data_IF_143019783970
#
_entry.id   IF_143019783970
#
_cell.length_a   1.000
_cell.length_b   1.000
_cell.length_c   1.000
_cell.angle_alpha   90.00
_cell.angle_beta   90.00
_cell.angle_gamma   90.00
#
_symmetry.space_group_name_H-M   'P 1'
#
loop_
_entity.id
_entity.type
_entity.pdbx_description
1 polymer ?
#
# COMPACT_ATOMS: atom_id res chain seq x y z
N UNK A 1 31.12 -6.82 -46.52
CA UNK A 1 31.10 -5.86 -45.26
C UNK A 1 29.10 -5.33 -45.51
N UNK A 2 28.51 -5.67 -45.18
CA UNK A 2 27.36 -5.18 -45.02
C UNK A 2 26.70 -5.00 -43.46
N UNK A 3 26.33 -3.46 -44.02
CA UNK A 3 26.21 -2.54 -42.76
C UNK A 3 25.02 -3.20 -41.88
N UNK A 4 24.94 -3.14 -40.49
CA UNK A 4 23.29 -3.95 -39.83
C UNK A 4 22.65 -2.07 -39.72
N UNK A 5 21.46 -2.64 -39.81
CA UNK A 5 20.64 -1.56 -39.64
C UNK A 5 20.15 -0.97 -38.50
N UNK A 6 20.59 0.41 -38.39
CA UNK A 6 20.49 0.96 -37.35
C UNK A 6 19.05 1.01 -36.56
N UNK A 7 19.22 0.54 -35.84
CA UNK A 7 17.97 0.45 -34.85
C UNK A 7 17.51 1.82 -33.89
N UNK A 8 16.51 2.56 -35.14
CA UNK A 8 15.85 3.79 -34.43
C UNK A 8 15.29 3.54 -33.12
N UNK A 9 16.12 4.23 -32.14
CA UNK A 9 15.08 4.57 -30.92
C UNK A 9 13.96 5.20 -31.01
N UNK A 10 13.00 4.57 -31.07
CA UNK A 10 11.36 5.14 -30.57
C UNK A 10 11.02 5.71 -29.70
N UNK A 11 10.80 7.24 -30.22
CA UNK A 11 10.97 8.65 -28.61
C UNK A 11 9.67 7.57 -28.00
N UNK A 12 9.69 8.15 -26.85
CA UNK A 12 8.77 7.44 -25.44
C UNK A 12 7.72 8.84 -26.16
N UNK A 13 6.88 7.35 -26.79
CA UNK A 13 5.21 7.79 -26.95
C UNK A 13 4.53 8.66 -25.96
N UNK A 14 4.15 10.04 -25.91
CA UNK A 14 4.27 10.57 -24.62
C UNK A 14 2.94 10.63 -25.01
N UNK A 15 2.03 9.74 -24.27
CA UNK A 15 0.05 9.71 -24.04
C UNK A 15 -0.22 11.41 -23.88
N UNK A 16 -0.72 11.48 -24.60
CA UNK A 16 -1.58 13.05 -24.09
C UNK A 16 -2.43 12.79 -23.38
N UNK A 17 -2.40 13.53 -22.08
CA UNK A 17 -3.39 13.69 -21.07
C UNK A 17 -4.68 13.41 -20.94
N UNK A 18 -5.35 12.69 -20.70
CA UNK A 18 -6.68 12.57 -20.94
C UNK A 18 -7.16 14.21 -20.40
N UNK A 19 -8.39 14.60 -21.24
CA UNK A 19 -8.99 15.26 -21.07
C UNK A 19 -9.93 16.26 -19.75
N UNK A 20 -10.36 16.76 -19.26
CA UNK A 20 -11.08 17.00 -18.25
C UNK A 20 -12.61 16.48 -18.43
N UNK A 21 -12.84 17.06 -19.93
CA UNK A 21 -14.00 16.37 -20.04
C UNK A 21 -14.08 14.73 -20.14
N UNK A 22 -12.98 14.02 -20.25
CA UNK A 22 -13.47 12.43 -20.54
C UNK A 22 -13.06 11.85 -19.25
N UNK A 23 -12.96 12.70 -18.19
CA UNK A 23 -12.18 12.03 -16.59
C UNK A 23 -13.69 11.22 -15.70
N UNK A 24 -14.72 11.76 -16.22
CA UNK A 24 -15.78 11.20 -15.44
C UNK A 24 -16.94 9.76 -16.56
N UNK A 25 -17.14 8.98 -15.29
CA UNK A 25 -17.88 8.03 -15.58
C UNK A 25 -18.77 7.66 -16.85
N UNK A 26 -19.56 8.56 -17.51
CA UNK A 26 -20.23 8.79 -18.46
C UNK A 26 -19.19 9.00 -19.54
N UNK A 27 -18.53 9.71 -19.73
CA UNK A 27 -17.33 10.40 -21.18
C UNK A 27 -16.75 9.67 -20.94
N UNK A 28 -15.92 8.82 -20.31
CA UNK A 28 -14.45 8.15 -20.43
C UNK A 28 -14.29 7.13 -21.40
N UNK A 29 -12.89 6.98 -22.28
CA UNK A 29 -12.83 6.02 -22.66
C UNK A 29 -12.06 5.02 -22.63
N UNK A 30 -11.54 5.21 -20.97
CA UNK A 30 -11.25 3.81 -20.76
C UNK A 30 -12.22 2.80 -20.06
N UNK A 31 -12.02 1.40 -19.83
CA UNK A 31 -12.22 0.60 -19.54
C UNK A 31 -12.22 0.36 -18.16
N UNK A 32 -13.62 0.02 -17.35
CA UNK A 32 -13.39 -0.66 -16.05
C UNK A 32 -12.42 -1.43 -15.73
N UNK A 33 -11.33 -1.30 -14.76
CA UNK A 33 -10.71 -2.20 -14.11
C UNK A 33 -10.61 -2.89 -12.82
N UNK A 34 -10.42 -4.31 -12.31
CA UNK A 34 -10.17 -4.62 -11.34
C UNK A 34 -8.70 -4.12 -10.16
N UNK A 35 -8.51 -4.14 -9.13
CA UNK A 35 -7.39 -3.97 -8.56
C UNK A 35 -6.18 -4.50 -9.21
N UNK A 36 -6.14 -5.36 -9.33
CA UNK A 36 -4.82 -6.13 -9.95
C UNK A 36 -4.21 -5.74 -10.83
N UNK A 37 -5.48 -5.99 -12.21
CA UNK A 37 -5.28 -5.32 -13.70
C UNK A 37 -4.97 -3.93 -13.49
N UNK A 38 -5.51 -3.17 -12.61
CA UNK A 38 -5.42 -1.89 -12.83
C UNK A 38 -4.09 -1.49 -12.36
N UNK A 39 -3.64 -1.88 -11.32
CA UNK A 39 -1.86 -1.68 -10.71
C UNK A 39 -1.01 -2.20 -12.00
N UNK A 40 -1.47 -2.80 -12.49
CA UNK A 40 0.19 -3.14 -13.59
C UNK A 40 -0.44 -2.18 -15.27
N UNK A 41 -1.31 -1.85 -15.10
CA UNK A 41 -1.85 -0.64 -15.99
C UNK A 41 -1.51 0.69 -15.57
N UNK A 42 -1.40 0.98 -14.18
CA UNK A 42 -0.49 2.56 -13.83
C UNK A 42 0.74 1.90 -13.73
N UNK A 43 0.95 0.84 -13.68
CA UNK A 43 2.64 0.97 -13.24
C UNK A 43 3.36 0.74 -14.97
N UNK A 44 2.68 0.24 -15.62
CA UNK A 44 2.83 0.07 -17.14
C UNK A 44 2.99 1.70 -17.66
N UNK A 45 1.88 2.35 -17.37
CA UNK A 45 2.34 4.17 -17.41
C UNK A 45 3.19 4.74 -17.08
N UNK A 46 3.55 4.52 -15.90
CA UNK A 46 4.54 4.92 -15.52
C UNK A 46 5.85 4.91 -15.59
N UNK A 47 6.19 3.40 -16.39
CA UNK A 47 7.21 2.98 -17.01
C UNK A 47 7.81 3.23 -18.25
N UNK A 48 6.68 3.61 -19.03
CA UNK A 48 6.50 4.16 -20.47
C UNK A 48 6.73 5.51 -20.35
N UNK A 49 6.76 6.32 -19.31
CA UNK A 49 7.10 7.95 -19.06
C UNK A 49 5.66 8.53 -19.60
N UNK A 50 4.33 8.17 -19.42
CA UNK A 50 3.25 8.98 -20.61
C UNK A 50 2.82 10.09 -19.13
N UNK A 51 3.47 10.29 -18.00
CA UNK A 51 3.45 11.74 -17.66
C UNK A 51 4.50 12.25 -17.06
N UNK A 52 4.87 13.13 -17.22
CA UNK A 52 6.04 13.77 -16.89
C UNK A 52 6.61 14.15 -15.48
N UNK A 53 5.10 14.54 -14.78
CA UNK A 53 5.06 14.80 -12.86
C UNK A 53 4.59 13.33 -13.00
N UNK A 54 4.44 12.14 -12.95
CA UNK A 54 4.11 10.72 -12.41
C UNK A 54 5.72 10.07 -11.92
N UNK A 55 6.09 10.61 -10.74
CA UNK A 55 7.32 9.92 -10.04
C UNK A 55 6.98 8.56 -9.80
N UNK A 56 7.16 7.62 -10.35
CA UNK A 56 7.64 5.88 -9.77
C UNK A 56 7.07 5.67 -8.54
N UNK A 57 7.81 6.29 -7.77
CA UNK A 57 7.91 6.02 -6.20
C UNK A 57 6.38 6.61 -5.65
N UNK A 58 5.79 7.65 -5.50
CA UNK A 58 4.79 8.88 -4.85
C UNK A 58 3.76 8.67 -5.72
N UNK A 59 3.71 8.38 -7.14
CA UNK A 59 2.28 7.91 -7.84
C UNK A 59 1.93 6.47 -7.31
N UNK A 60 3.12 5.44 -7.54
CA UNK A 60 2.37 3.93 -7.19
C UNK A 60 2.28 4.00 -5.63
N UNK A 61 2.84 4.51 -4.81
CA UNK A 61 2.24 4.82 -3.46
C UNK A 61 0.83 4.99 -3.22
N UNK A 62 0.66 6.00 -3.84
CA UNK A 62 -0.84 6.18 -3.75
C UNK A 62 -1.62 5.57 -4.55
N UNK A 63 -1.45 4.65 -5.53
CA UNK A 63 -1.98 3.67 -6.51
C UNK A 63 -2.03 2.79 -5.52
N UNK A 64 -1.38 2.27 -4.23
CA UNK A 64 -1.26 0.71 -3.72
C UNK A 64 -1.72 1.63 -2.57
N UNK A 65 -1.92 2.42 -2.24
CA UNK A 65 -3.22 2.76 -1.19
C UNK A 65 -4.72 2.51 -1.55
N UNK A 66 -5.29 3.13 -2.81
CA UNK A 66 -5.96 3.15 -3.65
C UNK A 66 -6.45 1.17 -3.84
N UNK A 67 -5.74 0.77 -4.77
CA UNK A 67 -6.06 -0.93 -4.63
C UNK A 67 -6.26 -1.58 -3.44
N UNK A 68 -5.37 -1.42 -2.50
CA UNK A 68 -5.96 -1.71 -1.19
C UNK A 68 -7.42 -2.10 -0.53
N UNK A 69 -7.80 -0.88 -0.86
CA UNK A 69 -8.78 -0.32 -0.39
C UNK A 69 -10.52 0.11 -1.67
N UNK A 70 -9.65 -0.47 -3.00
CA UNK A 70 -10.77 -0.83 -3.76
C UNK A 70 -11.50 -1.36 -3.50
N UNK A 71 -13.50 -1.71 -3.57
CA UNK A 71 -13.68 -3.15 -3.78
C UNK A 71 -13.09 -3.83 -5.15
N UNK A 72 -13.11 -5.05 -4.71
CA UNK A 72 -12.20 -5.87 -5.65
C UNK A 72 -12.99 -6.22 -6.73
N UNK A 73 -14.18 -6.59 -6.85
CA UNK A 73 -14.75 -6.88 -8.10
C UNK A 73 -15.31 -5.94 -9.10
N UNK A 74 -15.74 -4.16 -8.70
CA UNK A 74 -16.18 -3.40 -8.96
C UNK A 74 -14.65 -1.93 -9.47
N UNK A 75 -13.47 -2.38 -8.63
CA UNK A 75 -12.83 -1.61 -8.52
C UNK A 75 -13.18 0.08 -8.51
N UNK A 76 -13.93 0.18 -7.13
CA UNK A 76 -14.15 1.14 -7.06
C UNK A 76 -13.76 1.61 -5.52
N UNK A 77 -13.36 2.87 -5.10
CA UNK A 77 -12.65 3.52 -4.20
C UNK A 77 -13.53 4.88 -3.29
N UNK A 78 -13.51 5.03 -2.09
CA UNK A 78 -14.03 6.03 -1.64
C UNK A 78 -12.48 6.96 -1.16
N UNK A 79 -12.08 7.98 -1.32
CA UNK A 79 -11.56 8.87 -1.53
C UNK A 79 -11.44 9.64 -0.61
N UNK A 80 -10.33 9.48 0.72
CA UNK A 80 -10.85 9.93 1.61
C UNK A 80 -9.02 10.28 1.57
N UNK A 81 -8.85 11.58 1.82
CA UNK A 81 -7.48 12.50 1.21
C UNK A 81 -6.81 12.10 2.73
N UNK A 82 -7.21 12.69 4.17
CA UNK A 82 -6.48 12.34 5.31
C UNK A 82 -5.66 11.38 5.82
N UNK A 83 -7.01 10.01 5.60
CA UNK A 83 -6.48 9.03 5.91
C UNK A 83 -5.55 8.45 4.69
N UNK A 84 -5.60 8.48 3.34
CA UNK A 84 -4.46 8.30 2.28
C UNK A 84 -3.31 9.16 3.03
N UNK A 85 -3.41 10.77 3.19
CA UNK A 85 -2.01 11.09 3.62
C UNK A 85 -1.24 10.23 4.89
N UNK A 86 -2.34 9.94 5.80
CA UNK A 86 -1.87 9.17 7.40
C UNK A 86 -1.08 7.54 6.76
N UNK A 87 -1.96 7.21 5.69
CA UNK A 87 -1.07 5.83 5.46
C UNK A 87 0.14 5.88 4.23
N UNK A 88 0.10 6.73 3.38
CA UNK A 88 0.89 6.67 2.58
C UNK A 88 2.24 7.49 3.31
N UNK A 89 1.84 8.07 4.41
CA UNK A 89 3.00 9.52 4.69
C UNK A 89 2.80 10.94 3.99
N UNK A 90 2.49 10.83 2.74
CA UNK A 90 2.51 11.69 1.96
C UNK A 90 1.84 13.12 2.72
N UNK A 91 2.13 14.14 1.94
CA UNK A 91 1.34 15.69 2.22
C UNK A 91 0.05 15.62 1.89
N UNK A 92 -0.56 16.31 2.36
CA UNK A 92 -1.66 16.84 1.49
C UNK A 92 -2.03 17.23 -0.33
N UNK A 93 -1.00 18.04 -0.18
CA UNK A 93 -0.70 18.45 -1.99
C UNK A 93 -0.14 17.76 -2.65
N UNK A 94 0.67 17.01 -2.04
CA UNK A 94 1.51 15.62 -2.92
C UNK A 94 0.35 14.20 -3.39
N UNK A 95 -0.84 14.55 -2.40
CA UNK A 95 -1.54 13.09 -2.29
C UNK A 95 -2.36 13.84 -3.52
N UNK A 96 -3.34 15.23 -3.31
CA UNK A 96 -3.75 15.78 -4.32
C UNK A 96 -3.27 16.07 -5.85
N UNK A 97 -1.94 15.90 -5.71
CA UNK A 97 -1.34 15.89 -7.62
C UNK A 97 -0.81 14.43 -7.87
N UNK A 98 -0.81 13.71 -7.45
CA UNK A 98 -0.67 12.17 -7.56
C UNK A 98 -2.18 11.40 -8.19
N UNK A 99 -3.35 12.03 -6.97
CA UNK A 99 -4.44 11.49 -7.90
C UNK A 99 -4.92 12.41 -9.10
N UNK A 100 -4.67 13.59 -9.41
CA UNK A 100 -4.76 14.48 -10.28
C UNK A 100 -3.97 13.99 -11.58
N UNK A 101 -2.78 13.32 -11.33
CA UNK A 101 -2.07 12.51 -12.57
C UNK A 101 -2.98 11.41 -12.65
N UNK A 102 -3.11 10.41 -11.69
CA UNK A 102 -3.67 9.29 -11.77
C UNK A 102 -4.83 9.66 -13.35
N UNK A 103 -5.76 10.71 -13.01
CA UNK A 103 -6.54 10.54 -13.48
C UNK A 103 -6.24 11.29 -14.88
N UNK A 104 -5.45 12.06 -15.28
CA UNK A 104 -4.57 12.59 -16.41
C UNK A 104 -4.04 11.22 -17.01
N UNK A 105 -3.71 10.60 -16.41
CA UNK A 105 -3.27 8.73 -16.96
C UNK A 105 -4.41 8.51 -17.62
N UNK A 106 -5.78 8.51 -17.27
CA UNK A 106 -6.99 8.07 -17.72
C UNK A 106 -6.80 6.50 -16.34
N UNK A 107 -6.23 6.61 -15.58
CA UNK A 107 -6.18 5.64 -14.94
C UNK A 107 -7.62 5.46 -13.75
N UNK A 108 -7.83 6.42 -13.24
CA UNK A 108 -8.99 6.97 -12.47
C UNK A 108 -10.40 7.97 -13.13
N UNK A 109 -11.23 7.67 -12.46
CA UNK A 109 -12.31 8.22 -13.49
C UNK A 109 -13.39 8.73 -12.30
N UNK A 110 -13.97 9.91 -11.86
CA UNK A 110 -15.09 9.73 -11.23
C UNK A 110 -16.12 9.62 -11.56
N UNK A 111 -16.87 8.50 -10.20
CA UNK A 111 -17.83 7.92 -10.53
C UNK A 111 -18.89 8.99 -9.80
N UNK A 112 -18.78 9.31 -8.54
CA UNK A 112 -19.70 10.85 -7.85
C UNK A 112 -18.68 11.81 -7.50
N UNK A 113 -18.76 13.35 -7.62
CA UNK A 113 -18.03 14.28 -7.21
C UNK A 113 -18.33 14.77 -5.91
N UNK A 114 -17.70 14.67 -4.72
CA UNK A 114 -17.51 15.05 -3.43
C UNK A 114 -17.77 15.98 -3.33
N UNK A 115 -19.05 16.21 -2.52
CA UNK A 115 -19.73 17.57 -2.14
C UNK A 115 -18.89 18.35 -1.41
N UNK A 116 -18.95 19.49 -0.92
CA UNK A 116 -18.48 20.33 0.14
C UNK A 116 -19.57 20.55 1.19
N UNK A 117 -20.95 20.60 0.17
CA UNK A 117 -21.93 20.40 1.06
C UNK A 117 -22.79 19.36 1.70
N UNK A 118 -22.19 18.87 2.73
CA UNK A 118 -22.55 18.17 3.39
C UNK A 118 -24.24 17.40 3.42
N UNK A 119 -24.25 16.05 3.63
CA UNK A 119 -25.42 15.07 4.17
C UNK A 119 -25.30 15.59 5.94
N UNK A 120 -26.21 16.57 6.34
CA UNK A 120 -26.60 16.46 7.83
C UNK A 120 -26.93 15.03 8.57
N UNK A 121 -26.03 14.17 8.97
CA UNK A 121 -26.37 12.72 9.64
C UNK A 121 -26.80 13.98 10.97
N UNK A 122 -28.10 13.44 11.69
CA UNK A 122 -28.48 13.72 12.73
C UNK A 122 -27.27 13.18 14.15
N UNK A 123 -27.23 14.18 14.80
CA UNK A 123 -25.89 13.95 15.74
C UNK A 123 -24.73 14.21 15.61
N UNK A 124 -24.47 13.97 14.10
CA UNK A 124 -23.34 13.75 13.83
C UNK A 124 -22.67 15.71 13.66
N UNK A 125 -21.43 16.06 13.10
CA UNK A 125 -20.57 17.22 12.11
C UNK A 125 -21.07 17.04 11.22
N UNK A 126 -21.13 18.02 10.24
CA UNK A 126 -20.86 18.42 9.13
C UNK A 126 -20.20 17.26 8.26
N UNK A 127 -20.45 16.37 7.69
CA UNK A 127 -19.59 15.31 6.83
C UNK A 127 -19.39 15.37 5.59
N UNK A 128 -18.16 15.59 5.15
CA UNK A 128 -17.97 16.08 3.60
C UNK A 128 -18.55 14.91 3.07
N UNK A 129 -19.22 14.75 1.51
CA UNK A 129 -19.63 13.45 1.22
C UNK A 129 -18.44 13.20 0.27
N UNK A 130 -18.04 12.16 0.92
CA UNK A 130 -16.41 11.13 -0.14
C UNK A 130 -16.40 11.08 -1.36
N UNK A 131 -15.68 11.72 -1.81
CA UNK A 131 -15.40 11.50 -3.35
C UNK A 131 -14.89 10.03 -4.19
N UNK A 132 -15.62 9.41 -5.02
CA UNK A 132 -15.61 8.01 -5.27
C UNK A 132 -14.95 8.15 -7.15
N UNK A 133 -14.19 7.23 -6.73
CA UNK A 133 -13.21 7.06 -8.14
C UNK A 133 -13.99 5.95 -8.11
N UNK A 134 -13.50 5.62 -9.54
CA UNK A 134 -13.42 3.74 -10.98
C UNK A 134 -12.43 3.77 -11.09
N UNK A 135 -11.55 2.50 -10.92
CA UNK A 135 -10.44 2.03 -11.28
C UNK A 135 -10.70 1.43 -12.95
N UNK A 136 -9.82 2.44 -13.42
CA UNK A 136 -9.97 2.46 -14.77
C UNK A 136 -8.10 2.16 -15.75
N UNK A 137 -8.69 1.34 -16.61
CA UNK A 137 -7.62 1.20 -18.16
C UNK A 137 -7.48 1.94 -19.25
N UNK A 138 -6.60 2.79 -19.33
CA UNK A 138 -6.82 3.57 -20.81
C UNK A 138 -6.59 2.71 -22.20
N UNK A 139 -6.85 3.05 -23.22
CA UNK A 139 -7.04 2.04 -24.17
C UNK A 139 -5.88 2.19 -25.13
N UNK A 140 -5.08 3.20 -24.50
CA UNK A 140 -3.40 3.49 -25.09
C UNK A 140 -2.68 1.81 -24.33
N UNK A 141 -3.18 1.34 -22.78
CA UNK A 141 -2.42 0.21 -22.48
C UNK A 141 -3.31 -0.76 -22.88
N UNK A 142 -4.34 -1.14 -23.45
CA UNK A 142 -5.16 -2.29 -24.40
C UNK A 142 -4.46 -2.23 -25.63
N UNK A 143 -4.50 -1.39 -26.45
CA UNK A 143 -3.73 -1.37 -27.81
C UNK A 143 -2.53 -1.54 -27.73
N UNK A 144 -1.15 -1.68 -26.67
CA UNK A 144 -0.10 -1.81 -26.07
C UNK A 144 0.30 -3.23 -25.95
N UNK A 145 -1.13 -3.69 -25.36
CA UNK A 145 -0.77 -5.50 -24.98
C UNK A 145 -2.13 -6.24 -26.02
N UNK A 146 -2.13 -5.19 -26.77
CA UNK A 146 -3.33 -6.31 -27.68
C UNK A 146 -4.44 -7.09 -27.50
N UNK A 147 -5.16 -6.14 -26.46
CA UNK A 147 -6.40 -6.76 -26.23
C UNK A 147 -7.42 -6.43 -26.62
N UNK A 148 -8.69 -7.71 -26.80
CA UNK A 148 -9.88 -6.90 -27.43
C UNK A 148 -11.17 -6.86 -26.63
N UNK A 149 -11.73 -5.68 -26.63
CA UNK A 149 -13.17 -5.19 -26.00
C UNK A 149 -14.13 -5.10 -26.48
N UNK A 150 -14.94 -5.35 -25.53
CA UNK A 150 -16.67 -5.60 -26.24
C UNK A 150 -17.05 -4.09 -25.31
N UNK A 151 -17.97 -3.55 -25.59
CA UNK A 151 -18.67 -2.28 -25.12
C UNK A 151 -17.54 -1.24 -25.27
N UNK A 152 -18.20 -0.13 -24.91
CA UNK A 152 -17.35 1.14 -25.22
C UNK A 152 -17.26 2.09 -23.76
N UNK A 153 -16.09 2.77 -23.48
CA UNK A 153 -15.72 3.64 -22.39
C UNK A 153 -16.17 2.59 -20.32
N UNK A 154 -16.42 3.52 -19.73
CA UNK A 154 -16.29 2.67 -18.59
C UNK A 154 -16.91 1.16 -18.45
N UNK A 155 -17.80 0.91 -19.49
CA UNK A 155 -18.45 -0.30 -19.66
C UNK A 155 -18.25 -1.27 -20.12
N UNK A 156 -16.94 -1.14 -20.98
CA UNK A 156 -15.97 -2.01 -21.77
C UNK A 156 -15.55 -2.92 -20.84
N UNK A 157 -15.72 -4.15 -21.86
CA UNK A 157 -14.78 -5.27 -21.18
C UNK A 157 -13.99 -5.96 -22.32
N UNK A 158 -12.46 -6.36 -21.20
CA UNK A 158 -11.96 -6.94 -22.01
C UNK A 158 -11.89 -8.68 -22.54
N UNK A 159 -12.21 -8.90 -23.90
CA UNK A 159 -13.38 -10.16 -24.14
C UNK A 159 -11.65 -11.27 -24.96
N UNK A 160 -10.93 -10.55 -25.19
CA UNK A 160 -10.03 -11.46 -25.74
C UNK A 160 -8.37 -10.67 -25.90
N UNK A 161 -7.46 -11.41 -26.65
CA UNK A 161 -6.90 -11.21 -27.12
C UNK A 161 -6.39 -10.80 -28.46
N UNK A 162 -5.77 -9.94 -29.05
CA UNK A 162 -5.16 -10.17 -30.75
C UNK A 162 -4.50 -11.49 -30.97
N UNK A 163 -3.70 -11.66 -31.96
CA UNK A 163 -2.78 -12.99 -32.70
C UNK A 163 -1.69 -12.44 -31.67
N UNK A 164 -1.35 -10.86 -32.04
CA UNK A 164 0.18 -10.69 -31.64
C UNK A 164 -0.02 -10.53 -29.91
N UNK A 165 -1.08 -9.75 -29.48
CA UNK A 165 -1.05 -9.72 -27.99
C UNK A 165 -1.44 -11.15 -27.16
N UNK A 166 -1.85 -12.16 -27.89
CA UNK A 166 -1.73 -14.30 -27.50
C UNK A 166 -0.78 -14.01 -27.22
N UNK A 167 0.31 -13.98 -28.14
CA UNK A 167 1.94 -14.61 -28.33
C UNK A 167 2.53 -14.03 -27.04
N UNK A 168 2.23 -12.36 -27.09
CA UNK A 168 3.19 -11.61 -25.83
C UNK A 168 2.58 -12.33 -24.28
N UNK A 169 1.00 -12.45 -24.27
CA UNK A 169 0.98 -12.77 -22.86
C UNK A 169 1.00 -14.50 -22.86
N UNK A 170 1.55 -15.34 -23.57
CA UNK A 170 2.10 -16.82 -23.71
C UNK A 170 3.18 -16.28 -23.02
N UNK A 171 3.94 -15.82 -23.71
CA UNK A 171 5.49 -15.43 -22.89
C UNK A 171 5.87 -15.24 -21.59
N UNK A 172 4.70 -14.30 -20.93
CA UNK A 172 4.54 -13.11 -20.06
C UNK A 172 3.85 -14.32 -19.05
N UNK A 173 2.73 -15.29 -19.43
CA UNK A 173 2.49 -16.28 -18.52
C UNK A 173 3.92 -17.75 -18.02
N UNK A 174 4.90 -18.06 -19.11
CA UNK A 174 5.49 -18.84 -19.25
C UNK A 174 6.60 -18.39 -18.38
N UNK A 175 7.22 -16.94 -18.46
CA UNK A 175 7.89 -16.50 -17.42
C UNK A 175 8.21 -16.90 -15.98
N UNK A 176 6.59 -16.42 -16.09
CA UNK A 176 5.97 -16.38 -14.62
C UNK A 176 5.96 -17.72 -14.06
N UNK A 177 5.22 -18.63 -14.47
CA UNK A 177 5.36 -20.07 -14.07
C UNK A 177 6.82 -20.64 -13.63
N UNK A 178 7.79 -20.34 -14.80
CA UNK A 178 9.39 -20.59 -15.07
C UNK A 178 10.22 -19.89 -13.47
N UNK A 179 9.27 -18.68 -12.71
CA UNK A 179 10.44 -17.63 -11.77
C UNK A 179 9.36 -18.36 -10.27
N UNK A 180 7.85 -19.03 -10.69
CA UNK A 180 7.44 -19.53 -9.53
C UNK A 180 8.03 -21.19 -8.87
N UNK A 181 8.57 -21.66 -9.98
CA UNK A 181 8.94 -22.91 -9.82
C UNK A 181 10.29 -22.82 -9.84
N UNK A 182 11.20 -21.86 -9.39
CA UNK A 182 12.89 -21.45 -9.54
C UNK A 182 12.68 -21.25 -7.71
N UNK A 183 11.72 -20.57 -7.25
CA UNK A 183 12.04 -20.07 -5.88
C UNK A 183 12.11 -21.70 -5.41
N UNK A 184 13.14 -21.59 -5.02
CA UNK A 184 13.83 -23.38 -3.59
C UNK A 184 13.20 -23.04 -2.42
N UNK A 185 12.92 -24.72 -2.23
CA UNK A 185 11.91 -24.74 -1.44
C UNK A 185 12.69 -24.43 0.42
N UNK A 186 12.45 -23.54 0.94
CA UNK A 186 13.17 -23.10 2.23
C UNK A 186 13.93 -24.19 3.02
N UNK A 187 15.36 -24.16 2.43
CA UNK A 187 16.05 -24.56 3.72
C UNK A 187 15.97 -23.96 5.09
N UNK A 188 15.40 -24.43 5.72
CA UNK A 188 15.79 -24.97 7.52
C UNK A 188 17.51 -24.93 8.14
N UNK A 189 17.41 -23.94 8.83
CA UNK A 189 18.17 -23.40 9.38
C UNK A 189 19.20 -24.91 10.12
N UNK A 190 20.19 -24.49 9.93
CA UNK A 190 21.78 -25.26 10.93
C UNK A 190 22.61 -24.94 11.22
N UNK A 191 23.16 -24.38 12.40
CA UNK A 191 24.05 -23.55 12.45
C UNK A 191 25.49 -24.11 12.39
N UNK A 192 26.44 -23.35 12.16
CA UNK A 192 27.71 -23.33 12.46
C UNK A 192 28.35 -22.34 12.24
N UNK A 193 28.84 -22.01 13.42
CA UNK A 193 30.10 -20.64 13.76
C UNK A 193 31.11 -21.07 13.80
N UNK A 194 32.11 -20.69 13.51
CA UNK A 194 33.73 -20.49 14.32
C UNK A 194 34.08 -19.72 14.50
N UNK A 195 34.52 -19.37 15.95
CA UNK A 195 34.97 -18.08 16.06
C UNK A 195 36.34 -17.55 15.87
N UNK A 196 36.87 -16.56 16.36
CA UNK A 196 37.52 -15.37 15.94
C UNK A 196 38.81 -15.92 16.52
N UNK A 197 40.76 -15.81 15.89
CA UNK A 197 41.44 -15.97 16.43
C UNK A 197 42.39 -14.03 16.14
N UNK A 198 43.42 -13.94 17.18
CA UNK A 198 43.98 -12.70 17.37
C UNK A 198 45.21 -12.81 16.60
N UNK A 199 46.13 -11.77 16.62
CA UNK A 199 47.06 -10.76 17.11
C UNK A 199 47.59 -10.44 15.72
N UNK A 200 48.33 -8.92 15.87
CA UNK A 200 49.79 -8.21 15.43
C UNK A 200 49.52 -6.89 15.71
N UNK A 201 51.18 -6.32 16.09
CA UNK A 201 51.58 -5.25 16.70
C UNK A 201 52.28 -4.09 15.77
N UNK A 202 51.52 -2.85 15.98
CA UNK A 202 52.70 -1.88 15.97
C UNK A 202 54.05 -1.48 15.08
N UNK A 203 54.34 -0.24 14.07
CA UNK A 203 54.34 0.80 15.09
C UNK A 203 54.71 1.73 13.53
N UNK A 204 54.37 3.07 13.92
CA UNK A 204 54.78 4.16 13.72
C UNK A 204 55.54 4.87 11.98
N UNK A 205 55.57 5.93 11.91
CA UNK A 205 55.96 7.59 11.54
C UNK A 205 55.02 8.31 11.03
N UNK A 206 55.24 9.81 11.86
CA UNK A 206 54.42 10.96 11.35
C UNK A 206 55.16 11.42 9.87
N UNK A 207 54.10 11.88 9.04
CA UNK A 207 54.65 13.12 7.92
C UNK A 207 53.36 14.33 8.26
N UNK A 208 53.88 15.36 7.97
CA UNK A 208 53.03 16.47 8.95
C UNK A 208 51.93 16.90 8.24
N UNK A 209 50.84 17.86 8.85
CA UNK A 209 49.77 18.19 8.19
C UNK A 209 49.90 19.21 7.32
N UNK A 210 49.40 18.64 5.76
CA UNK A 210 48.72 20.16 4.89
C UNK A 210 47.22 20.15 5.67
N UNK A 211 46.92 21.76 5.95
CA UNK A 211 45.46 21.94 6.05
C UNK A 211 44.67 22.00 4.97
N UNK A 212 43.92 20.60 4.64
CA UNK A 212 43.12 21.07 3.36
C UNK A 212 42.22 21.70 3.67
N UNK A 213 41.92 22.49 2.90
CA UNK A 213 40.05 23.44 3.16
C UNK A 213 39.11 22.06 2.74
N UNK A 214 38.47 22.50 3.87
CA UNK A 214 37.41 21.43 3.78
C UNK A 214 36.45 21.15 2.91
N UNK A 215 36.57 20.05 2.19
CA UNK A 215 35.34 20.27 0.94
C UNK A 215 34.28 20.09 1.47
N UNK A 216 32.90 20.58 0.94
CA UNK A 216 31.46 20.11 1.84
C UNK A 216 31.51 18.79 1.58
N UNK A 217 31.31 18.01 3.09
CA UNK A 217 30.39 16.72 3.66
C UNK A 217 29.25 15.98 2.67
N UNK A 218 29.64 15.32 1.73
CA UNK A 218 28.46 14.97 0.96
C UNK A 218 27.38 13.98 2.06
N UNK A 219 26.47 14.80 1.57
CA UNK A 219 24.99 14.37 3.12
C UNK A 219 24.11 13.24 2.41
N UNK A 220 23.45 12.24 3.36
CA UNK A 220 23.23 10.99 3.17
C UNK A 220 22.01 11.30 2.50
N UNK A 221 20.50 10.38 2.09
CA UNK A 221 19.46 10.69 1.81
C UNK A 221 18.41 11.63 2.68
N UNK A 222 18.27 11.23 4.02
CA UNK A 222 18.15 12.23 5.14
C UNK A 222 18.41 13.23 5.46
N UNK A 223 19.68 13.43 5.04
CA UNK A 223 20.41 14.80 5.38
C UNK A 223 21.61 14.52 6.43
N UNK A 224 21.78 13.38 6.68
CA UNK A 224 23.06 13.23 7.50
C UNK A 224 24.92 13.34 6.96
N UNK A 225 25.38 13.61 8.11
CA UNK A 225 26.70 13.50 7.79
C UNK A 225 27.30 12.33 7.51
N UNK A 226 27.78 12.13 6.14
CA UNK A 226 28.29 10.48 5.72
C UNK A 226 29.99 10.42 6.58
N UNK A 227 30.38 9.66 6.89
CA UNK A 227 31.73 9.23 7.29
C UNK A 227 32.43 8.14 6.60
N UNK A 228 33.58 7.94 6.09
CA UNK A 228 33.91 7.36 5.35
C UNK A 228 34.08 5.38 5.56
N UNK A 229 33.88 5.73 7.24
CA UNK A 229 33.33 4.13 7.83
C UNK A 229 31.81 3.66 7.03
N UNK A 230 30.97 4.39 7.43
CA UNK A 230 29.78 3.97 7.18
C UNK A 230 29.18 3.86 5.60
N UNK A 231 30.14 4.52 4.76
CA UNK A 231 29.83 4.25 3.41
C UNK A 231 30.48 3.06 2.65
N UNK A 232 31.70 2.80 3.45
CA UNK A 232 32.41 1.62 3.44
C UNK A 232 30.97 0.05 3.68
N UNK A 233 30.02 0.22 4.78
CA UNK A 233 29.55 -0.62 4.86
C UNK A 233 28.28 -0.59 4.20
N UNK A 234 28.09 0.58 3.86
CA UNK A 234 26.96 0.24 2.34
C UNK A 234 27.41 0.16 1.28
N UNK A 235 28.29 0.34 0.85
CA UNK A 235 28.86 -0.54 -0.22
C UNK A 235 29.23 -1.85 -0.11
N UNK A 236 29.50 -2.67 1.16
CA UNK A 236 29.28 -3.69 1.58
C UNK A 236 27.70 -4.46 1.72
N UNK A 237 26.91 -3.85 1.78
CA UNK A 237 25.34 -4.08 1.63
C UNK A 237 25.02 -4.10 0.69
N UNK A 238 25.30 -3.01 -0.31
CA UNK A 238 25.12 -3.07 -1.86
C UNK A 238 25.38 -4.40 -2.54
N UNK A 239 26.73 -4.22 -2.51
CA UNK A 239 27.36 -5.54 -2.79
C UNK A 239 26.76 -7.41 -2.34
N UNK A 240 26.10 -7.34 -1.22
CA UNK A 240 25.82 -8.83 -1.15
C UNK A 240 24.08 -8.74 -1.37
N UNK A 241 23.77 -7.45 -0.54
CA UNK A 241 21.67 -7.38 -1.19
C UNK A 241 21.32 -7.50 -2.80
N UNK A 242 22.02 -6.72 -3.64
CA UNK A 242 22.01 -6.66 -5.08
C UNK A 242 21.82 -7.83 -5.84
N UNK A 243 22.62 -9.06 -5.35
CA UNK A 243 22.19 -10.47 -5.97
C UNK A 243 20.80 -10.79 -5.78
N UNK A 244 20.64 -10.62 -4.09
CA UNK A 244 19.59 -11.20 -3.83
C UNK A 244 18.46 -10.79 -4.12
N UNK A 245 18.25 -9.78 -4.59
CA UNK A 245 16.75 -8.65 -4.77
C UNK A 245 16.33 -8.70 -6.00
N UNK A 246 16.15 -9.44 -7.05
CA UNK A 246 16.23 -9.28 -8.56
C UNK A 246 15.51 -7.80 -9.18
N UNK A 247 14.82 -7.45 -8.49
CA UNK A 247 14.42 -6.08 -8.40
C UNK A 247 15.28 -4.70 -8.52
N UNK A 248 16.48 -4.84 -7.61
CA UNK A 248 17.24 -4.66 -7.37
C UNK A 248 18.60 -4.17 -8.72
N UNK A 249 18.49 -5.42 -9.26
CA UNK A 249 19.42 -5.74 -10.59
C UNK A 249 19.96 -4.72 -11.58
N UNK A 250 18.67 -3.74 -11.96
CA UNK A 250 18.60 -2.67 -12.34
C UNK A 250 19.59 -1.24 -12.04
N UNK A 251 19.94 -1.33 -10.82
CA UNK A 251 20.57 -0.06 -10.03
C UNK A 251 22.18 -0.36 -10.05
N UNK A 252 22.62 0.16 -10.04
CA UNK A 252 24.43 0.24 -9.95
C UNK A 252 24.66 0.27 -8.77
N UNK A 253 25.62 0.01 -8.30
CA UNK A 253 26.56 -0.78 -7.04
C UNK A 253 26.24 0.87 -6.05
N UNK A 254 26.86 1.58 -6.64
CA UNK A 254 27.24 3.23 -5.94
C UNK A 254 25.94 3.74 -5.90
N UNK A 255 24.98 3.58 -6.53
CA UNK A 255 23.87 4.60 -6.46
C UNK A 255 22.80 3.21 -4.82
N UNK A 256 22.73 2.24 -5.06
CA UNK A 256 21.97 1.47 -3.79
C UNK A 256 23.07 1.49 -2.72
N UNK A 257 24.42 1.56 -2.64
CA UNK A 257 25.31 2.53 -1.58
C UNK A 257 24.85 3.63 -0.64
N UNK A 258 25.08 4.00 -1.49
CA UNK A 258 24.67 5.81 -1.71
C UNK A 258 22.79 5.60 -0.72
N UNK A 259 22.45 4.93 -1.00
CA UNK A 259 20.68 5.11 -0.34
C UNK A 259 20.91 4.44 0.87
N UNK A 260 21.82 3.43 1.16
CA UNK A 260 22.04 2.23 2.07
C UNK A 260 22.44 3.18 3.07
N UNK A 261 23.52 4.15 2.73
CA UNK A 261 24.20 4.70 3.98
C UNK A 261 23.41 4.97 5.26
N UNK A 262 22.35 5.55 5.15
CA UNK A 262 21.29 6.02 6.11
C UNK A 262 20.76 5.06 7.05
N UNK A 263 20.41 3.74 6.47
CA UNK A 263 20.34 2.41 7.34
C UNK A 263 21.73 1.93 7.85
N UNK A 264 22.69 2.45 7.05
CA UNK A 264 24.62 2.30 7.63
C UNK A 264 24.44 2.74 9.11
N UNK A 265 24.08 3.97 8.44
CA UNK A 265 24.62 4.77 9.90
C UNK A 265 23.61 5.10 11.19
N UNK A 266 22.53 4.12 11.22
CA UNK A 266 21.25 3.47 12.08
C UNK A 266 21.79 2.29 12.89
N UNK A 267 23.23 2.03 11.87
CA UNK A 267 23.71 0.66 12.57
C UNK A 267 22.69 -0.44 12.41
N UNK A 268 22.01 -0.37 11.33
CA UNK A 268 21.03 -1.59 10.89
C UNK A 268 22.27 -2.87 10.47
N UNK A 269 21.74 -4.33 10.69
CA UNK A 269 22.48 -5.19 10.23
C UNK A 269 21.89 -5.56 8.87
N UNK A 270 23.31 -6.11 8.38
CA UNK A 270 22.60 -7.05 6.86
C UNK A 270 21.39 -8.02 6.91
N UNK A 271 20.52 -8.23 7.69
CA UNK A 271 19.88 -8.80 8.21
C UNK A 271 18.37 -8.28 8.12
N UNK A 272 18.57 -7.01 9.08
CA UNK A 272 17.73 -6.01 8.96
C UNK A 272 17.55 -5.21 7.54
N UNK A 273 18.04 -4.70 6.82
CA UNK A 273 18.69 -4.34 5.76
C UNK A 273 17.77 -5.12 4.64
N UNK A 274 17.87 -6.14 4.39
CA UNK A 274 17.53 -7.66 4.16
C UNK A 274 16.05 -7.66 3.76
N UNK A 275 15.87 -8.06 5.39
CA UNK A 275 14.30 -7.87 5.68
C UNK A 275 13.28 -7.00 5.33
N UNK A 276 13.92 -5.64 5.48
CA UNK A 276 13.39 -4.31 5.05
C UNK A 276 13.12 -4.26 3.16
N UNK A 277 14.38 -5.01 2.42
CA UNK A 277 14.04 -4.78 1.11
C UNK A 277 13.28 -5.93 0.67
N UNK A 278 12.71 -7.13 1.21
CA UNK A 278 12.06 -7.74 1.05
C UNK A 278 10.50 -7.03 1.43
N UNK A 279 10.74 -6.26 2.60
CA UNK A 279 8.63 -6.13 2.99
C UNK A 279 8.69 -4.69 1.97
N UNK A 280 9.69 -4.14 1.43
CA UNK A 280 8.91 -2.97 0.52
C UNK A 280 9.36 -3.59 -0.72
N UNK A 281 9.56 -4.58 -1.16
CA UNK A 281 9.88 -5.62 -2.41
C UNK A 281 8.51 -5.07 -3.29
N UNK A 282 8.55 -4.00 -4.56
CA UNK A 282 7.14 -3.73 -5.43
C UNK A 282 6.55 -5.41 -6.06
N UNK A 283 7.40 -6.22 -6.08
CA UNK A 283 6.79 -7.24 -6.70
C UNK A 283 5.48 -7.93 -6.06
N UNK A 284 5.57 -7.89 -4.51
CA UNK A 284 4.52 -7.48 -3.62
C UNK A 284 2.77 -7.68 -3.95
N UNK A 285 3.54 -6.09 -5.07
CA UNK A 285 1.64 -5.27 -5.37
C UNK A 285 1.83 -5.48 -7.06
N UNK A 286 2.88 -5.40 -7.24
CA UNK A 286 2.80 -5.13 -9.30
C UNK A 286 2.92 -6.39 -10.20
N UNK A 287 3.26 -7.55 -9.21
CA UNK A 287 3.67 -8.51 -9.76
C UNK A 287 5.11 -8.68 -9.60
N UNK A 288 5.30 -10.82 -9.67
CA UNK A 288 7.01 -10.73 -9.68
C UNK A 288 7.71 -9.86 -10.54
N UNK A 289 7.23 -9.84 -11.60
CA UNK A 289 8.27 -9.00 -13.01
C UNK A 289 8.59 -7.54 -12.81
N UNK A 290 7.68 -7.14 -12.25
CA UNK A 290 7.88 -5.58 -11.88
C UNK A 290 9.28 -5.10 -11.15
N UNK A 291 10.03 -4.05 -11.50
CA UNK A 291 11.15 -3.62 -11.32
C UNK A 291 11.40 -1.90 -11.57
N UNK A 292 11.05 -1.07 -10.76
CA UNK A 292 11.21 0.38 -10.60
C UNK A 292 12.24 0.60 -11.84
N UNK A 293 12.29 1.24 -12.48
CA UNK A 293 13.00 1.61 -13.63
C UNK A 293 14.58 2.71 -12.30
N UNK A 294 14.14 3.03 -11.79
CA UNK A 294 15.03 3.60 -10.47
C UNK A 294 14.69 3.47 -9.38
N UNK A 295 15.66 2.12 -9.59
CA UNK A 295 15.19 1.14 -7.84
C UNK A 295 15.86 1.88 -6.78
N UNK A 296 16.69 2.74 -7.21
CA UNK A 296 17.81 3.41 -6.03
C UNK A 296 16.70 4.78 -5.42
N UNK A 297 16.49 5.36 -6.53
CA UNK A 297 15.03 5.93 -5.80
C UNK A 297 14.05 5.60 -5.28
N UNK A 298 13.66 4.75 -5.58
CA UNK A 298 12.35 4.15 -4.64
C UNK A 298 12.71 3.22 -3.25
N UNK A 299 14.11 2.73 -3.23
CA UNK A 299 14.24 2.60 -2.10
C UNK A 299 14.65 3.77 -1.30
N UNK A 300 15.08 4.90 -1.46
CA UNK A 300 15.31 6.16 -1.26
C UNK A 300 14.34 6.86 -0.55
N UNK A 301 12.69 6.93 -1.75
CA UNK A 301 11.68 7.27 -0.92
C UNK A 301 10.88 6.69 0.01
N UNK A 302 11.13 5.05 -0.21
CA UNK A 302 10.82 4.30 1.31
C UNK A 302 11.33 4.58 2.62
N UNK A 303 12.86 4.94 2.47
CA UNK A 303 13.53 5.26 3.27
C UNK A 303 12.98 6.90 4.14
N UNK A 304 12.87 7.80 3.27
CA UNK A 304 11.97 8.82 3.45
C UNK A 304 10.80 8.94 4.04
N UNK A 305 9.67 8.36 3.56
CA UNK A 305 8.77 7.81 4.14
C UNK A 305 8.17 7.21 5.73
N UNK A 306 9.54 6.39 5.72
CA UNK A 306 9.95 5.78 6.95
C UNK A 306 10.06 6.88 8.16
N UNK A 307 11.39 7.26 7.61
CA UNK A 307 11.85 8.77 8.50
C UNK A 307 10.67 9.79 8.85
N UNK A 308 9.88 9.75 8.03
CA UNK A 308 8.47 10.72 8.32
C UNK A 308 7.72 9.85 8.97
N UNK A 309 7.30 8.81 9.40
CA UNK A 309 6.76 8.12 9.97
C UNK A 309 7.04 8.07 11.29
N UNK A 310 8.16 7.98 11.57
CA UNK A 310 9.01 7.88 12.81
C UNK A 310 9.15 9.16 13.77
N UNK A 311 9.05 10.37 12.69
CA UNK A 311 8.79 11.68 13.14
C UNK A 311 7.56 11.97 13.83
N UNK A 312 6.63 11.33 12.97
CA UNK A 312 5.00 11.73 12.98
C UNK A 312 4.56 11.04 14.55
N UNK A 313 4.98 9.62 14.73
CA UNK A 313 5.29 8.66 15.70
C UNK A 313 5.78 9.54 17.27
N UNK A 314 6.62 9.76 17.19
CA UNK A 314 7.70 10.87 17.56
C UNK A 314 7.01 12.41 18.71
N UNK A 315 6.88 12.73 17.89
CA UNK A 315 5.88 14.04 17.92
C UNK A 315 4.24 13.72 18.54
N UNK A 316 3.44 12.45 18.18
CA UNK A 316 2.39 12.02 18.51
C UNK A 316 3.10 11.98 20.48
N UNK A 317 3.97 11.06 20.64
CA UNK A 317 4.30 10.43 21.85
C UNK A 317 5.09 11.83 22.83
N UNK A 318 5.42 12.89 22.09
CA UNK A 318 5.96 14.00 22.73
C UNK A 318 4.98 15.36 22.95
N UNK A 319 4.19 15.20 21.95
CA UNK A 319 2.53 15.43 22.31
C UNK A 319 2.06 15.25 23.52
N UNK A 320 1.76 13.74 23.34
CA UNK A 320 0.99 12.91 24.53
C UNK A 320 1.87 13.58 26.23
N UNK A 321 2.98 13.01 25.97
CA UNK A 321 3.68 13.62 27.27
C UNK A 321 3.41 15.21 27.55
N UNK A 322 3.23 15.48 26.36
CA UNK A 322 2.77 17.23 27.01
C UNK A 322 1.90 17.67 27.54
N UNK A 323 0.49 16.63 26.82
CA UNK A 323 -0.28 17.08 27.25
C UNK A 323 -0.52 16.86 28.66
N UNK A 324 -1.26 18.04 28.98
CA UNK A 324 -1.90 17.85 31.09
C UNK A 324 -2.30 16.71 31.28
N UNK A 325 -2.31 16.09 32.59
CA UNK A 325 -3.04 14.89 33.17
C UNK A 325 -4.29 15.70 33.37
N UNK A 326 -5.70 14.86 32.96
CA UNK A 326 -6.85 15.08 33.27
C UNK A 326 -6.96 15.81 34.61
N UNK A 327 -6.97 17.19 34.90
CA UNK A 327 -7.71 17.43 36.41
C UNK A 327 -8.89 16.65 36.86
N UNK A 328 -8.25 16.46 38.38
CA UNK A 328 -9.61 15.49 38.87
C UNK A 328 -10.79 15.82 38.70
N UNK A 329 -11.41 17.53 38.67
CA UNK A 329 -12.59 18.08 38.30
C UNK A 329 -13.10 17.16 36.91
N UNK A 330 -11.98 17.12 35.94
CA UNK A 330 -12.47 16.46 34.73
C UNK A 330 -12.37 14.91 34.58
N UNK A 331 -11.50 14.07 35.48
CA UNK A 331 -11.51 12.80 36.02
C UNK A 331 -13.12 12.39 36.59
N UNK A 332 -13.22 13.33 37.81
CA UNK A 332 -14.77 13.03 38.24
C UNK A 332 -16.01 13.39 37.62
N UNK A 333 -16.08 14.47 36.94
CA UNK A 333 -17.16 14.77 35.44
C UNK A 333 -17.23 13.47 34.77
N UNK A 334 -16.33 12.83 34.05
CA UNK A 334 -16.15 11.86 33.17
C UNK A 334 -16.66 10.39 33.83
N UNK A 335 -16.38 10.82 35.39
CA UNK A 335 -16.78 9.32 36.22
C UNK A 335 -18.10 9.75 36.52
N UNK A 336 -18.67 10.35 36.76
CA UNK A 336 -20.21 11.09 37.00
C UNK A 336 -21.10 10.38 35.40
N UNK A 337 -20.27 11.01 34.56
CA UNK A 337 -21.21 10.97 33.39
C UNK A 337 -21.09 9.53 32.72
N UNK A 338 -20.13 8.66 33.15
CA UNK A 338 -19.75 7.14 32.90
C UNK A 338 -20.90 6.45 34.12
N UNK A 339 -21.26 7.13 35.58
CA UNK A 339 -21.85 6.38 36.39
C UNK A 339 -23.18 6.90 35.89
N UNK A 340 -23.21 8.01 35.81
CA UNK A 340 -24.85 8.32 34.86
C UNK A 340 -25.19 7.35 33.67
N UNK A 341 -24.21 7.13 32.64
CA UNK A 341 -24.54 6.32 31.62
C UNK A 341 -24.87 4.69 32.17
N UNK A 342 -24.40 4.51 33.56
CA UNK A 342 -24.97 2.62 34.16
C UNK A 342 -25.87 3.46 34.83
N UNK A 343 -26.44 4.36 35.19
CA UNK A 343 -27.41 4.70 36.37
C UNK A 343 -28.10 5.17 35.85
N UNK A 344 -28.46 6.05 34.60
CA UNK A 344 -29.90 6.65 34.02
C UNK A 344 -30.77 5.41 33.74
N UNK A 345 -31.28 4.42 34.49
CA UNK A 345 -32.71 3.79 34.47
C UNK A 345 -33.76 4.77 34.15
N UNK A 346 -33.88 5.46 33.06
CA UNK A 346 -35.03 5.23 32.06
C UNK A 346 -35.08 4.12 31.87
N UNK A 347 -36.71 3.52 31.80
CA UNK A 347 -36.60 1.76 31.63
C UNK A 347 -35.92 1.82 29.94
N UNK A 348 -35.18 1.11 29.89
CA UNK A 348 -34.82 0.56 28.91
C UNK A 348 -35.09 -1.10 29.01
N UNK A 349 -36.54 -0.76 28.24
CA UNK A 349 -37.35 -2.11 27.99
C UNK A 349 -36.35 -3.17 27.89
N UNK A 350 -36.74 -4.13 28.63
CA UNK A 350 -36.07 -5.73 28.74
C UNK A 350 -36.05 -5.35 27.39
N UNK A 351 -35.06 -5.50 26.27
CA UNK A 351 -34.98 -5.72 24.53
C UNK A 351 -35.18 -7.42 24.96
N UNK A 352 -35.92 -7.62 25.04
CA UNK A 352 -36.71 -8.63 25.07
C UNK A 352 -37.08 -9.44 23.73
N UNK A 353 -37.36 -8.48 23.31
CA UNK A 353 -37.80 -8.45 21.67
C UNK A 353 -36.59 -7.96 20.89
N UNK A 354 -36.18 -8.55 20.30
CA UNK A 354 -35.48 -8.56 18.60
C UNK A 354 -36.31 -7.95 17.76
N UNK A 355 -37.18 -7.89 17.72
CA UNK A 355 -38.33 -7.21 17.25
C UNK A 355 -38.61 -6.08 16.88
N UNK A 356 -38.23 -4.78 17.74
CA UNK A 356 -38.00 -3.53 17.98
C UNK A 356 -36.74 -2.85 17.63
N UNK A 357 -35.68 -3.61 17.14
CA UNK A 357 -34.59 -3.02 16.64
C UNK A 357 -34.69 -2.65 14.86
N UNK A 358 -34.64 -1.28 14.96
CA UNK A 358 -34.42 -0.71 12.98
C UNK A 358 -33.86 -1.45 12.22
N UNK A 359 -34.52 -1.53 11.29
CA UNK A 359 -34.18 -2.64 10.36
C UNK A 359 -32.84 -2.20 9.20
N UNK A 360 -32.65 -0.59 9.59
CA UNK A 360 -31.44 -0.15 9.05
C UNK A 360 -30.11 -1.01 9.90
N UNK A 361 -30.76 -0.66 11.19
CA UNK A 361 -29.39 -1.06 12.58
C UNK A 361 -29.01 -2.57 12.35
N UNK A 362 -30.56 -3.90 11.94
CA UNK A 362 -30.04 -4.78 11.89
C UNK A 362 -28.96 -5.09 10.56
N UNK A 363 -29.32 -4.22 9.89
CA UNK A 363 -28.59 -4.72 8.39
C UNK A 363 -26.75 -3.89 9.04
N UNK A 364 -26.64 -3.00 9.39
CA UNK A 364 -25.61 -2.34 9.87
C UNK A 364 -24.60 -3.63 10.41
N UNK A 365 -25.51 -4.41 11.62
CA UNK A 365 -25.05 -5.17 12.32
C UNK A 365 -24.80 -6.67 11.56
N UNK A 366 -25.83 -6.90 10.50
CA UNK A 366 -25.27 -7.80 9.78
C UNK A 366 -24.09 -7.78 8.77
N UNK A 367 -23.97 -6.76 8.14
CA UNK A 367 -22.51 -6.40 7.32
C UNK A 367 -21.35 -6.72 7.74
N UNK A 368 -21.00 -5.69 9.35
CA UNK A 368 -20.10 -5.93 10.53
C UNK A 368 -20.05 -7.20 10.70
N UNK A 369 -20.55 -7.79 10.91
CA UNK A 369 -20.50 -9.37 11.55
C UNK A 369 -20.35 -10.08 10.52
N UNK A 370 -20.64 -9.97 8.75
CA UNK A 370 -19.99 -10.71 7.98
C UNK A 370 -19.14 -10.19 7.48
N UNK A 371 -18.52 -9.05 7.67
CA UNK A 371 -17.05 -8.37 7.46
C UNK A 371 -15.79 -8.89 8.28
N UNK A 372 -16.53 -9.01 9.58
CA UNK A 372 -15.57 -9.38 11.02
C UNK A 372 -15.10 -10.75 10.63
N UNK A 373 -16.22 -11.63 10.34
CA UNK A 373 -15.98 -13.19 9.76
C UNK A 373 -15.83 -13.62 8.99
N UNK A 374 -15.32 -12.72 7.61
CA UNK A 374 -14.86 -12.76 6.33
C UNK A 374 -13.26 -12.52 6.56
N UNK A 375 -12.86 -11.10 6.78
CA UNK A 375 -11.37 -10.92 6.79
C UNK A 375 -10.91 -11.15 7.83
N UNK A 376 -11.59 -11.68 9.22
CA UNK A 376 -10.65 -11.49 10.17
C UNK A 376 -10.99 -12.86 10.88
N UNK A 377 -11.68 -13.45 10.28
CA UNK A 377 -11.90 -15.06 11.11
C UNK A 377 -12.73 -14.82 12.89
N UNK A 378 -12.96 -13.80 12.58
CA UNK A 378 -13.47 -12.95 14.36
C UNK A 378 -15.14 -13.40 14.14
N UNK A 379 -15.29 -14.33 14.91
CA UNK A 379 -16.81 -14.77 15.25
C UNK A 379 -17.23 -14.34 16.52
N UNK A 380 -16.73 -13.54 17.61
CA UNK A 380 -17.01 -13.12 18.83
C UNK A 380 -18.06 -12.29 18.92
N UNK A 381 -18.49 -11.50 17.69
CA UNK A 381 -19.61 -10.63 18.01
C UNK A 381 -21.42 -11.63 17.55
N UNK A 382 -21.08 -13.00 16.89
CA UNK A 382 -22.24 -13.31 16.13
C UNK A 382 -22.10 -14.62 17.76
N UNK A 383 -20.67 -14.99 18.48
CA UNK A 383 -21.10 -16.19 19.50
C UNK A 383 -21.17 -15.76 20.62
N UNK A 384 -21.10 -14.44 20.89
CA UNK A 384 -21.72 -13.68 22.17
C UNK A 384 -23.05 -13.46 22.80
N UNK A 385 -23.33 -13.22 21.19
CA UNK A 385 -25.22 -13.07 21.33
C UNK A 385 -25.88 -14.64 20.89
N UNK A 386 -25.19 -15.20 20.44
CA UNK A 386 -25.59 -16.89 20.44
C UNK A 386 -25.31 -17.55 21.98
N UNK A 387 -24.60 -17.50 22.30
CA UNK A 387 -24.18 -17.90 23.85
C UNK A 387 -25.23 -16.92 25.02
N UNK A 388 -25.51 -15.70 24.83
CA UNK A 388 -26.21 -14.85 25.69
C UNK A 388 -27.78 -15.03 25.37
N UNK A 389 -28.38 -14.99 23.87
CA UNK A 389 -29.80 -14.57 23.97
C UNK A 389 -30.18 -16.31 23.04
N UNK A 390 -29.43 -17.20 22.75
CA UNK A 390 -29.79 -18.24 22.36
C UNK A 390 -29.40 -18.45 20.61
N UNK A 391 -29.22 -19.51 19.90
CA UNK A 391 -29.02 -20.01 18.53
C UNK A 391 -30.29 -18.91 17.42
N UNK A 392 -31.25 -19.01 18.28
CA UNK A 392 -32.69 -18.81 17.09
C UNK A 392 -32.61 -17.51 17.50
N UNK A 393 -32.21 -16.84 18.21
CA UNK A 393 -31.60 -15.32 18.81
C UNK A 393 -30.97 -14.40 17.71
N UNK A 394 -29.65 -15.03 17.93
CA UNK A 394 -28.51 -14.38 16.74
C UNK A 394 -28.77 -15.01 15.57
N UNK A 395 -30.07 -16.18 15.35
CA UNK A 395 -30.27 -16.36 13.51
C UNK A 395 -31.07 -15.60 12.87
N UNK A 396 -31.97 -14.80 13.80
CA UNK A 396 -32.37 -13.35 13.21
C UNK A 396 -32.04 -11.97 13.58
N UNK A 397 -30.53 -12.46 14.00
CA UNK A 397 -30.25 -10.84 14.40
C UNK A 397 -29.15 -10.80 12.71
N UNK A 398 -28.34 -11.76 12.89
CA UNK A 398 -27.40 -11.99 12.07
C UNK A 398 -27.60 -13.01 10.94
N UNK A 399 -28.40 -13.78 10.25
CA UNK A 399 -28.57 -14.66 9.72
C UNK A 399 -28.58 -15.71 10.29
N UNK A 400 -29.44 -17.09 9.80
CA UNK A 400 -28.71 -18.78 9.99
C UNK A 400 -27.74 -19.18 9.62
N UNK A 401 -27.46 -18.65 8.66
CA UNK A 401 -26.06 -19.08 7.42
C UNK A 401 -24.89 -18.21 8.40
N UNK A 402 -24.60 -17.28 8.70
CA UNK A 402 -23.75 -16.93 9.42
C UNK A 402 -23.91 -17.25 10.82
N UNK A 403 -24.56 -17.53 11.56
CA UNK A 403 -24.51 -18.28 12.91
C UNK A 403 -24.09 -19.65 13.00
N UNK A 404 -24.66 -20.25 11.75
CA UNK A 404 -24.00 -21.53 11.35
C UNK A 404 -22.26 -21.66 11.57
N UNK A 405 -21.86 -20.84 10.31
CA UNK A 405 -20.92 -20.66 10.00
C UNK A 405 -19.90 -20.49 11.01
N UNK A 406 -20.28 -19.53 12.07
CA UNK A 406 -19.48 -18.75 13.13
C UNK A 406 -19.61 -19.79 13.93
N UNK A 407 -20.24 -20.92 14.47
CA UNK A 407 -20.54 -22.59 15.37
C UNK A 407 -19.79 -23.31 14.17
N UNK A 408 -19.91 -23.32 13.37
CA UNK A 408 -18.46 -24.37 12.54
C UNK A 408 -17.14 -24.10 12.61
N UNK A 409 -17.21 -22.83 12.53
CA UNK A 409 -15.74 -22.43 12.58
C UNK A 409 -15.15 -22.55 14.29
N UNK A 410 -15.47 -21.96 14.99
CA UNK A 410 -15.43 -22.36 16.08
C UNK A 410 -14.90 -23.37 16.66
N UNK A 411 -16.00 -24.92 16.18
CA UNK A 411 -15.44 -26.02 16.35
C UNK A 411 -14.40 -26.59 15.30
N UNK A 412 -14.20 -25.94 14.44
CA UNK A 412 -13.19 -26.42 13.24
C UNK A 412 -11.81 -25.16 12.57
N UNK A 413 -11.71 -24.87 13.40
CA UNK A 413 -10.91 -23.57 12.66
C UNK A 413 -10.09 -23.44 11.92
N UNK A 414 -9.58 -24.77 11.27
CA UNK A 414 -8.80 -25.06 9.92
C UNK A 414 -10.23 -24.92 8.48
N UNK A 415 -11.77 -24.81 9.08
CA UNK A 415 -12.02 -24.43 7.88
C UNK A 415 -12.44 -23.12 7.44
N UNK A 416 -11.40 -22.16 6.68
CA UNK A 416 -11.50 -21.38 5.92
C UNK A 416 -13.24 -20.91 5.82
N UNK A 417 -13.55 -19.92 6.37
CA UNK A 417 -15.19 -19.16 5.86
C UNK A 417 -14.92 -19.16 4.19
N UNK A 418 -16.00 -20.13 3.77
CA UNK A 418 -16.23 -20.24 2.46
C UNK A 418 -16.59 -19.15 1.71
N UNK A 419 -16.01 -19.00 0.17
CA UNK A 419 -15.74 -17.55 -0.25
C UNK A 419 -17.14 -17.04 -0.89
#
# INVERSE_FOLDING_TARGET
MRRAPHHQHAEPHRLEPVRPAEQDVITTHSRRSWPRPWLKAVAWLIDIGAHPKALATTTVDVALDLAARMDFQRGIVLYDLEGTTRRTGLSRATVKRHIKILRELGALVWLQHGSRRNLRLAGRPYTATATVYGATIPPAYDDAHGHRLSGHGYTARRTGFTEAGRAQAIVIAQETTARLQREPPSRSNTTHSPNPDLRGTSTTTPQARATKIAKPRKKSVLGRPVTAAVYKAADRFARVLRPLHNWLQRTRIEQLSWVLVDKAADGATLQQIHAWLHEINPAHYFGPRWRPARAHAYVAAKLQQDAARERETAQRLADEARATPPTAEFTNAAQVLRNESVGGGEEFAEITAIDELDASLVQQMRADAWGRFKHYGDTDLVLTVADGLGKAAASRLYTAQLVDACIRFRANPRLQPAH
#
